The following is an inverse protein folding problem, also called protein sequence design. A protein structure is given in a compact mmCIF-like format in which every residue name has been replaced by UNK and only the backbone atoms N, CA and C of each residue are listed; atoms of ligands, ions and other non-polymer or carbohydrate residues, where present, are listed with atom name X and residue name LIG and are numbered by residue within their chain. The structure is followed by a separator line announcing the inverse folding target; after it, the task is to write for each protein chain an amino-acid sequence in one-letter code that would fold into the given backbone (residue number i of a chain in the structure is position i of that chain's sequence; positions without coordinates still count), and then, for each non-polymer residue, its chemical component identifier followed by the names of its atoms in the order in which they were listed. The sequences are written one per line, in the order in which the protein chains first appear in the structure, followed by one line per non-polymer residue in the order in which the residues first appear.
data_IF_395814525395
#
_entry.id   IF_395814525395
#
_cell.length_a   1.000
_cell.length_b   1.000
_cell.length_c   1.000
_cell.angle_alpha   90.00
_cell.angle_beta   90.00
_cell.angle_gamma   90.00
#
_symmetry.space_group_name_H-M   'P 1'
#
loop_
_entity.id
_entity.type
_entity.pdbx_description
1 polymer ?
#
# COMPACT_ATOMS: atom_id res chain seq x y z
N UNK A 1 48.68 -11.21 65.00
CA UNK A 1 47.83 -12.17 64.45
C UNK A 1 46.66 -11.67 63.97
N UNK A 2 46.71 -10.62 62.41
CA UNK A 2 46.46 -11.26 61.56
C UNK A 2 44.47 -10.86 61.58
N UNK A 3 43.83 -9.82 61.06
CA UNK A 3 42.76 -9.77 60.28
C UNK A 3 42.42 -8.67 59.96
N UNK A 4 41.99 -7.77 58.71
CA UNK A 4 41.83 -8.15 57.27
C UNK A 4 41.27 -6.96 56.69
N UNK A 5 42.66 -5.93 56.04
CA UNK A 5 41.72 -4.81 55.03
C UNK A 5 40.89 -5.03 54.13
N UNK A 6 39.31 -4.66 54.46
CA UNK A 6 38.22 -5.25 53.05
C UNK A 6 38.82 -3.68 52.69
N UNK A 7 39.48 -3.88 51.99
CA UNK A 7 39.61 -3.31 50.54
C UNK A 7 38.40 -2.88 49.58
N UNK A 8 37.28 -2.14 49.46
CA UNK A 8 36.16 -1.86 48.43
C UNK A 8 37.27 -1.82 47.61
N UNK A 9 36.58 -2.30 46.17
CA UNK A 9 37.16 -2.06 44.68
C UNK A 9 36.07 -1.75 44.04
N UNK A 10 36.79 0.17 44.25
CA UNK A 10 35.72 1.28 43.92
C UNK A 10 35.79 0.90 42.14
N UNK A 11 35.08 0.17 41.64
CA UNK A 11 34.58 -0.16 40.26
C UNK A 11 34.38 1.31 39.53
N UNK A 12 35.65 1.50 38.94
CA UNK A 12 36.02 2.91 38.38
C UNK A 12 35.32 2.81 36.73
N UNK A 13 34.11 3.07 37.11
CA UNK A 13 33.27 2.28 35.46
C UNK A 13 33.34 4.01 34.62
N UNK A 14 34.43 3.51 33.84
CA UNK A 14 34.99 4.85 33.03
C UNK A 14 34.19 5.22 32.10
N UNK A 15 32.82 5.93 32.56
CA UNK A 15 32.17 6.73 31.73
C UNK A 15 32.68 6.98 30.41
N UNK A 16 33.24 6.53 29.70
CA UNK A 16 33.84 7.47 28.33
C UNK A 16 32.12 7.39 27.22
N UNK A 17 32.21 8.33 28.16
CA UNK A 17 30.60 9.41 27.30
C UNK A 17 30.85 9.77 25.86
N UNK A 18 29.89 9.44 25.11
CA UNK A 18 29.63 10.19 24.06
C UNK A 18 29.71 11.50 24.10
N UNK A 19 31.21 12.02 23.44
CA UNK A 19 31.05 13.14 22.95
C UNK A 19 30.09 14.29 22.46
N UNK A 20 29.41 15.14 22.74
CA UNK A 20 28.23 16.20 22.49
C UNK A 20 28.53 16.49 20.74
N UNK A 21 29.97 16.59 20.85
CA UNK A 21 30.28 17.15 19.37
C UNK A 21 30.11 15.65 18.34
N UNK A 22 30.27 14.89 18.95
CA UNK A 22 30.32 13.57 18.41
C UNK A 22 28.68 13.25 17.91
N UNK A 23 27.48 13.57 19.04
CA UNK A 23 26.25 13.81 18.79
C UNK A 23 26.32 14.76 17.27
N UNK A 24 26.53 15.66 17.54
CA UNK A 24 26.24 16.96 16.46
C UNK A 24 26.74 16.35 14.81
N UNK A 25 27.92 15.68 15.05
CA UNK A 25 28.31 15.59 13.67
C UNK A 25 27.56 14.17 12.94
N UNK A 26 27.09 13.38 14.21
CA UNK A 26 25.75 12.32 13.94
C UNK A 26 24.87 12.86 12.91
N UNK A 27 24.19 13.58 13.85
CA UNK A 27 23.23 14.21 13.64
C UNK A 27 23.14 14.85 11.93
N UNK A 28 24.31 16.34 11.91
CA UNK A 28 24.03 16.55 10.52
C UNK A 28 24.75 15.54 9.45
N UNK A 29 25.17 14.38 9.41
CA UNK A 29 24.83 13.47 8.72
C UNK A 29 23.29 12.62 8.17
N UNK A 30 22.67 12.62 8.99
CA UNK A 30 21.62 12.01 9.29
C UNK A 30 20.79 12.96 8.31
N UNK A 31 20.72 13.75 8.58
CA UNK A 31 20.07 15.34 8.02
C UNK A 31 20.07 15.09 6.58
N UNK A 32 21.16 15.22 6.17
CA UNK A 32 21.82 14.83 4.98
C UNK A 32 21.25 13.52 4.39
N UNK A 33 21.51 12.43 4.79
CA UNK A 33 20.88 10.82 4.12
C UNK A 33 18.78 10.73 4.29
N UNK A 34 18.42 12.01 5.68
CA UNK A 34 16.49 11.40 5.70
C UNK A 34 16.68 12.77 4.19
N UNK A 35 17.48 14.00 4.08
CA UNK A 35 16.77 14.35 2.61
C UNK A 35 16.70 13.87 1.41
N UNK A 36 17.25 12.43 1.28
CA UNK A 36 17.51 12.27 -0.51
C UNK A 36 16.37 10.51 0.03
N UNK A 37 16.24 9.90 1.77
CA UNK A 37 15.70 9.35 1.59
C UNK A 37 14.18 9.19 1.33
N UNK A 38 13.59 10.40 1.62
CA UNK A 38 12.23 11.12 1.96
C UNK A 38 11.43 11.05 0.99
N UNK A 39 12.20 11.47 0.00
CA UNK A 39 11.20 11.45 -1.70
C UNK A 39 11.25 9.89 -2.18
N UNK A 40 12.27 9.50 -1.81
CA UNK A 40 12.57 7.98 -2.30
C UNK A 40 11.20 7.13 -2.06
N UNK A 41 11.12 7.11 -0.49
CA UNK A 41 10.34 6.26 0.18
C UNK A 41 8.83 7.06 -0.33
N UNK A 42 8.48 8.02 -0.38
CA UNK A 42 7.30 8.56 -1.42
C UNK A 42 6.48 7.68 -2.45
N UNK A 43 7.80 7.95 -3.59
CA UNK A 43 7.43 7.33 -5.02
C UNK A 43 7.21 6.09 -4.54
N UNK A 44 8.30 4.90 -3.70
CA UNK A 44 8.30 3.38 -3.82
C UNK A 44 6.92 2.95 -3.17
N UNK A 45 6.03 3.68 -2.50
CA UNK A 45 4.87 3.57 -1.29
C UNK A 45 3.61 3.53 -3.03
N UNK A 46 3.78 4.96 -3.21
CA UNK A 46 2.81 5.21 -4.50
C UNK A 46 2.80 3.95 -5.95
N UNK A 47 4.14 3.05 -6.05
CA UNK A 47 4.30 2.60 -6.92
C UNK A 47 3.48 1.08 -6.15
N UNK A 48 4.15 0.84 -5.28
CA UNK A 48 3.33 -0.25 -4.03
C UNK A 48 1.63 -0.26 -4.59
N UNK A 49 1.08 1.24 -4.27
CA UNK A 49 -0.21 1.58 -4.08
C UNK A 49 -0.79 0.90 -5.33
N UNK A 50 -0.35 1.33 -6.69
CA UNK A 50 -0.78 1.14 -7.84
C UNK A 50 -0.42 -0.42 -8.01
N UNK A 51 0.50 -1.23 -7.81
CA UNK A 51 0.48 -2.70 -8.27
C UNK A 51 -0.76 -3.38 -7.59
N UNK A 52 -0.84 -2.62 -5.93
CA UNK A 52 -1.81 -3.23 -5.00
C UNK A 52 -2.87 -3.03 -5.66
N UNK A 53 -3.34 -2.10 -6.13
CA UNK A 53 -5.18 -1.46 -6.91
C UNK A 53 -4.91 -2.33 -8.24
N UNK A 54 -3.80 -2.33 -9.19
CA UNK A 54 -4.10 -3.35 -10.13
C UNK A 54 -4.60 -4.98 -10.02
N UNK A 55 -3.58 -5.41 -9.11
CA UNK A 55 -3.78 -6.58 -8.68
C UNK A 55 -5.48 -7.03 -8.34
N UNK A 56 -5.68 -6.12 -7.09
CA UNK A 56 -6.82 -6.39 -6.55
C UNK A 56 -8.08 -6.33 -8.22
N UNK A 57 -7.85 -5.50 -8.70
CA UNK A 57 -9.17 -4.88 -9.83
C UNK A 57 -8.60 -6.19 -11.04
N UNK A 58 -7.56 -6.58 -11.07
CA UNK A 58 -7.37 -8.28 -12.29
C UNK A 58 -7.91 -9.27 -11.62
N UNK A 59 -7.69 -9.48 -10.35
CA UNK A 59 -8.30 -10.29 -9.42
C UNK A 59 -10.52 -10.00 -9.57
N UNK A 60 -10.65 -8.66 -9.27
CA UNK A 60 -12.30 -8.40 -9.69
C UNK A 60 -12.73 -8.64 -11.17
N UNK A 61 -11.74 -8.91 -11.64
CA UNK A 61 -12.34 -8.46 -13.39
C UNK A 61 -12.74 -10.21 -13.87
N UNK A 62 -11.59 -10.52 -13.50
CA UNK A 62 -12.02 -11.98 -13.29
C UNK A 62 -13.08 -12.70 -13.15
N UNK A 63 -12.95 -12.51 -11.40
CA UNK A 63 -14.51 -12.81 -10.77
C UNK A 63 -15.84 -12.09 -11.82
N UNK A 64 -15.82 -11.26 -12.52
CA UNK A 64 -16.96 -10.43 -12.76
C UNK A 64 -16.81 -11.32 -14.27
N UNK A 65 -16.15 -11.86 -14.54
CA UNK A 65 -16.08 -12.83 -15.99
C UNK A 65 -16.85 -14.29 -15.50
N UNK A 66 -15.86 -15.07 -14.12
CA UNK A 66 -16.77 -16.04 -13.70
C UNK A 66 -18.46 -15.90 -13.58
N UNK A 67 -18.84 -14.66 -13.13
CA UNK A 67 -20.30 -14.23 -12.15
C UNK A 67 -20.55 -14.43 -13.95
N UNK A 68 -20.65 -13.63 -14.70
CA UNK A 68 -21.20 -13.45 -15.64
C UNK A 68 -21.55 -14.93 -16.64
N UNK A 69 -20.57 -15.57 -17.05
CA UNK A 69 -20.82 -16.95 -17.47
C UNK A 69 -21.18 -18.11 -16.67
N UNK A 70 -21.69 -17.64 -15.67
CA UNK A 70 -22.70 -18.88 -14.28
C UNK A 70 -24.48 -18.53 -14.42
N UNK A 71 -24.27 -16.42 -13.88
CA UNK A 71 -25.35 -16.42 -13.50
C UNK A 71 -25.78 -15.89 -14.66
N UNK A 72 -25.18 -16.12 -16.28
CA UNK A 72 -25.87 -15.44 -17.47
C UNK A 72 -26.35 -13.96 -17.48
N UNK A 73 -26.04 -12.85 -16.27
CA UNK A 73 -26.04 -11.45 -15.65
C UNK A 73 -24.49 -11.02 -15.35
N UNK A 74 -24.29 -9.62 -15.07
CA UNK A 74 -23.26 -9.09 -14.76
C UNK A 74 -24.01 -8.71 -13.09
N UNK A 75 -22.70 -8.37 -12.18
CA UNK A 75 -23.47 -8.29 -10.83
C UNK A 75 -23.64 -6.63 -11.46
N UNK A 76 -24.71 -6.64 -9.93
CA UNK A 76 -25.21 -5.18 -9.73
C UNK A 76 -23.94 -4.20 -8.74
N UNK A 77 -23.66 -5.07 -7.73
CA UNK A 77 -22.88 -5.01 -6.21
C UNK A 77 -21.51 -5.97 -6.18
N UNK A 78 -20.38 -4.70 -5.97
CA UNK A 78 -19.66 -5.77 -5.54
C UNK A 78 -19.73 -7.29 -4.05
N UNK A 79 -20.64 -6.89 -3.66
CA UNK A 79 -21.08 -7.65 -3.08
C UNK A 79 -21.36 -9.10 -3.29
N UNK A 80 -21.79 -8.76 -4.20
CA UNK A 80 -22.16 -10.40 -5.26
C UNK A 80 -21.30 -11.67 -5.95
N UNK A 81 -19.76 -10.42 -6.17
CA UNK A 81 -18.97 -10.79 -6.18
C UNK A 81 -18.34 -12.01 -4.65
N UNK A 82 -19.14 -11.81 -3.84
CA UNK A 82 -18.08 -12.46 -2.25
C UNK A 82 -17.99 -13.95 -2.49
N UNK A 83 -19.20 -14.49 -3.17
CA UNK A 83 -19.17 -15.97 -3.43
C UNK A 83 -17.63 -16.92 -4.10
N UNK A 84 -17.27 -16.01 -5.26
CA UNK A 84 -16.33 -15.84 -6.51
C UNK A 84 -14.86 -15.34 -6.05
N UNK A 85 -14.43 -14.11 -4.94
CA UNK A 85 -13.32 -13.56 -4.61
C UNK A 85 -13.67 -14.01 -3.12
N UNK A 86 -12.62 -15.05 -2.56
CA UNK A 86 -12.48 -15.24 -1.38
C UNK A 86 -11.87 -14.19 -0.02
N UNK A 87 -11.62 -13.08 -0.89
CA UNK A 87 -11.04 -11.92 0.04
C UNK A 87 -11.47 -10.47 0.11
N UNK A 88 -12.99 -10.58 -0.40
CA UNK A 88 -13.64 -9.21 -0.56
C UNK A 88 -13.21 -8.08 0.50
N UNK A 89 -13.54 -8.72 1.72
CA UNK A 89 -13.63 -7.77 3.09
C UNK A 89 -12.15 -7.24 2.93
N UNK A 90 -11.03 -7.84 2.26
CA UNK A 90 -9.37 -7.98 2.76
C UNK A 90 -8.97 -6.67 1.31
N UNK A 91 -9.95 -6.45 -0.25
CA UNK A 91 -9.98 -5.66 -0.68
C UNK A 91 -10.15 -4.20 -0.08
N UNK A 92 -9.45 -4.01 0.63
CA UNK A 92 -9.45 -2.47 0.48
C UNK A 92 -8.94 -1.58 -0.09
N UNK A 93 -9.17 -0.76 -1.05
CA UNK A 93 -7.69 0.27 -2.25
C UNK A 93 -6.91 0.39 -0.99
N UNK A 94 -5.68 0.90 -1.28
CA UNK A 94 -4.89 1.86 -0.47
C UNK A 94 -5.25 2.97 -0.76
N UNK A 95 -4.97 3.53 0.74
CA UNK A 95 -5.39 5.34 0.73
C UNK A 95 -3.91 5.34 0.67
N UNK A 96 -3.86 6.75 -0.24
CA UNK A 96 -3.02 7.58 -0.68
C UNK A 96 -2.19 7.28 -2.28
N UNK A 97 -1.56 8.22 -2.85
CA UNK A 97 -0.82 8.34 -4.16
C UNK A 97 -0.83 7.30 -5.08
N UNK A 98 -1.09 7.08 -6.46
CA UNK A 98 -1.23 5.85 -6.75
C UNK A 98 -0.91 6.61 -8.36
N UNK A 99 -0.20 6.07 -9.30
CA UNK A 99 0.43 5.92 -10.51
C UNK A 99 -0.24 5.85 -11.40
N UNK A 100 -1.08 6.63 -12.23
CA UNK A 100 -1.72 6.58 -13.31
C UNK A 100 -0.70 6.37 -14.76
N UNK A 101 -0.93 5.75 -15.35
CA UNK A 101 -0.07 5.79 -17.46
C UNK A 101 0.18 7.00 -17.24
N UNK A 102 -0.60 7.52 -17.32
CA UNK A 102 -0.55 9.86 -17.75
C UNK A 102 0.97 9.77 -17.20
N UNK A 103 1.21 9.37 -15.96
CA UNK A 103 2.39 10.16 -14.86
C UNK A 103 1.72 11.25 -13.85
N UNK A 104 0.31 10.78 -14.01
CA UNK A 104 -0.62 11.83 -12.76
C UNK A 104 -0.85 10.99 -11.37
N UNK A 105 -0.06 11.31 -10.28
CA UNK A 105 -0.33 11.00 -8.94
C UNK A 105 -2.13 11.13 -8.77
N UNK A 106 -2.51 9.85 -8.70
CA UNK A 106 -4.17 10.20 -8.23
C UNK A 106 -4.29 9.80 -7.06
N UNK A 107 -4.40 10.91 -6.03
CA UNK A 107 -4.92 10.59 -4.71
C UNK A 107 -6.24 9.31 -4.38
N UNK A 108 -6.08 8.27 -4.34
CA UNK A 108 -6.82 7.51 -3.86
C UNK A 108 -7.34 7.52 -2.50
N UNK A 109 -8.95 7.83 -2.63
CA UNK A 109 -8.81 8.26 -0.94
C UNK A 109 -10.54 7.01 -1.24
N UNK A 110 -10.80 6.70 -2.21
CA UNK A 110 -12.10 5.54 -2.01
C UNK A 110 -11.89 4.52 -1.16
N UNK A 111 -13.00 4.37 0.09
CA UNK A 111 -12.81 3.26 0.75
C UNK A 111 -13.22 1.55 0.51
N UNK A 112 -14.20 1.52 -1.25
CA UNK A 112 -14.55 0.39 -1.66
C UNK A 112 -14.19 0.02 -3.13
N UNK A 113 -13.57 -0.50 -4.11
CA UNK A 113 -13.74 -0.49 -5.11
C UNK A 113 -15.21 0.12 -5.95
N UNK A 114 -15.15 0.10 -6.77
CA UNK A 114 -16.54 0.26 -7.77
C UNK A 114 -16.89 -0.43 -9.32
N UNK A 115 -17.74 -0.82 -9.43
CA UNK A 115 -18.23 -1.53 -10.90
C UNK A 115 -18.37 -0.44 -11.84
N UNK A 116 -17.73 -0.11 -13.07
CA UNK A 116 -17.95 0.74 -13.87
C UNK A 116 -18.92 -0.37 -14.99
N UNK A 117 -19.98 -0.07 -15.58
CA UNK A 117 -20.32 -0.71 -16.58
C UNK A 117 -20.98 -0.02 -17.42
N UNK A 118 -20.12 0.20 -18.91
CA UNK A 118 -20.28 1.15 -19.58
C UNK A 118 -21.42 0.79 -20.62
N UNK A 119 -22.77 -0.22 -20.70
CA UNK A 119 -23.85 0.12 -20.79
C UNK A 119 -25.15 -0.12 -20.15
N UNK A 120 -25.93 0.37 -19.75
CA UNK A 120 -27.01 0.46 -18.43
C UNK A 120 -28.04 -0.78 -19.21
N UNK A 121 -27.33 -2.33 -19.22
CA UNK A 121 -28.42 -2.85 -19.43
C UNK A 121 -28.00 -4.09 -19.00
N UNK A 122 -28.56 -4.65 -18.49
CA UNK A 122 -28.83 -6.22 -17.62
C UNK A 122 -28.23 -7.20 -18.98
N UNK A 123 -28.63 -7.42 -19.50
CA UNK A 123 -28.42 -7.98 -20.97
C UNK A 123 -26.83 -8.21 -21.95
N UNK A 124 -26.57 -9.45 -21.92
CA UNK A 124 -24.90 -10.19 -22.47
C UNK A 124 -24.53 -9.32 -23.39
N UNK A 125 -25.19 -8.71 -24.58
CA UNK A 125 -25.12 -8.13 -25.53
C UNK A 125 -24.23 -7.20 -25.71
N UNK A 126 -22.85 -7.20 -25.74
CA UNK A 126 -22.18 -6.43 -25.73
C UNK A 126 -21.69 -5.32 -24.53
N UNK A 127 -22.09 -5.32 -23.17
CA UNK A 127 -22.04 -4.93 -21.89
C UNK A 127 -20.57 -4.98 -21.70
N UNK A 128 -19.37 -4.21 -21.21
CA UNK A 128 -18.37 -4.78 -20.52
C UNK A 128 -18.63 -4.29 -18.83
N UNK A 129 -18.58 -5.09 -18.06
CA UNK A 129 -18.27 -5.03 -16.97
C UNK A 129 -17.04 -4.78 -16.03
N UNK A 130 -16.19 -4.07 -15.65
CA UNK A 130 -15.44 -3.75 -15.13
C UNK A 130 -14.84 -3.12 -14.14
N UNK A 131 -14.02 -3.75 -13.03
CA UNK A 131 -13.88 -3.19 -11.48
C UNK A 131 -13.19 -1.66 -12.08
N UNK A 132 -13.33 -0.86 -11.22
CA UNK A 132 -12.83 0.38 -11.06
C UNK A 132 -12.26 0.88 -9.73
N UNK A 133 -11.16 1.65 -9.38
CA UNK A 133 -10.55 2.49 -8.15
C UNK A 133 -10.99 3.68 -8.60
N UNK A 134 -11.42 4.52 -8.05
CA UNK A 134 -12.19 5.87 -8.29
C UNK A 134 -12.24 6.57 -9.61
N UNK A 135 -12.56 5.47 -10.32
CA UNK A 135 -13.16 5.68 -11.34
C UNK A 135 -12.40 5.18 -12.93
N UNK A 136 -11.18 4.25 -12.12
CA UNK A 136 -10.16 4.11 -13.29
C UNK A 136 -9.64 2.26 -13.29
N UNK A 137 -9.89 2.32 -14.14
CA UNK A 137 -9.67 0.45 -15.01
C UNK A 137 -8.52 0.01 -14.12
N UNK A 138 -8.14 -1.29 -14.33
CA UNK A 138 -7.14 -1.71 -14.07
C UNK A 138 -5.84 -1.32 -15.05
N UNK A 139 -5.87 -1.32 -16.36
CA UNK A 139 -5.32 -0.68 -17.70
C UNK A 139 -4.88 0.64 -17.32
N UNK A 140 -5.67 1.86 -16.45
CA UNK A 140 -5.25 2.43 -16.38
C UNK A 140 -4.05 3.04 -15.17
N UNK A 141 -3.74 1.69 -14.63
CA UNK A 141 -2.62 2.10 -13.29
C UNK A 141 -1.74 0.96 -13.92
N UNK A 142 -0.78 2.25 -13.67
CA UNK A 142 0.90 1.24 -13.64
C UNK A 142 1.90 2.09 -15.10
N UNK A 143 2.41 2.12 -15.46
CA UNK A 143 3.18 1.90 -16.87
C UNK A 143 3.10 2.03 -17.67
#
# INVERSE_FOLDING_TARGET
MFWQKGGVLMNDSRQAGFSLLGIMIAMAILAILATIAVPKFHSAIAVANTTKVKADLSTLDSAIAIYATQAGRWPDHIDDLADYVSDLDKLKPPQGKCQLKDGKLVTISAEKYELKKEAAGIELEGADCRAACAGYTAGDFGK
#
